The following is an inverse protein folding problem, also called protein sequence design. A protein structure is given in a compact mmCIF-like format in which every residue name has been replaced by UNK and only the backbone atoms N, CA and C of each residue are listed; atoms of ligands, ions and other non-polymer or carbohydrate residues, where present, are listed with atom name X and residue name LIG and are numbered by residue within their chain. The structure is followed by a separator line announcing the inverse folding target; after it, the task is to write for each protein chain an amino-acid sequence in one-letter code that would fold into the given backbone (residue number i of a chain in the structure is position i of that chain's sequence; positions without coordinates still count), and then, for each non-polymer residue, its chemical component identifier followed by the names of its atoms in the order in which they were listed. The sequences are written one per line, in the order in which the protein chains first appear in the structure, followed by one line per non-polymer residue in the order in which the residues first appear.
data_IF_663149616804
#
_entry.id   IF_663149616804
#
_cell.length_a   1.000
_cell.length_b   1.000
_cell.length_c   1.000
_cell.angle_alpha   90.00
_cell.angle_beta   90.00
_cell.angle_gamma   90.00
#
_symmetry.space_group_name_H-M   'P 1'
#
loop_
_entity.id
_entity.type
_entity.pdbx_description
1 polymer ?
#
# COMPACT_ATOMS: atom_id res chain seq x y z
N UNK A 1 54.56 -2.22 21.54
CA UNK A 1 54.03 -2.18 22.71
C UNK A 1 52.67 -1.31 22.04
N UNK A 2 51.51 -1.34 22.35
CA UNK A 2 49.76 -1.30 21.95
C UNK A 2 49.19 -1.06 20.76
N UNK A 3 49.36 -2.54 20.98
CA UNK A 3 48.52 -3.20 19.52
C UNK A 3 46.47 -3.57 20.64
N UNK A 4 46.70 -3.52 21.30
CA UNK A 4 45.03 -4.17 22.28
C UNK A 4 44.75 -3.36 22.73
N UNK A 5 44.29 -1.58 22.93
CA UNK A 5 44.06 -0.77 23.09
C UNK A 5 43.01 -0.50 22.47
N UNK A 6 43.13 -0.41 20.69
CA UNK A 6 41.99 -0.04 19.95
C UNK A 6 40.35 -1.11 19.83
N UNK A 7 40.70 -2.43 20.16
CA UNK A 7 39.50 -3.29 20.08
C UNK A 7 38.49 -3.13 21.35
N UNK A 8 38.90 -2.76 22.55
CA UNK A 8 38.09 -2.53 23.47
C UNK A 8 37.24 -1.78 23.66
N UNK A 9 37.39 -0.65 22.72
CA UNK A 9 36.76 0.37 22.95
C UNK A 9 35.50 0.20 21.80
N UNK A 10 35.87 -0.05 20.51
CA UNK A 10 34.61 -0.51 19.69
C UNK A 10 33.61 -1.57 20.34
N UNK A 11 33.52 -2.52 20.91
CA UNK A 11 32.95 -3.15 21.66
C UNK A 11 31.88 -2.57 22.59
N UNK A 12 32.92 -1.86 23.65
CA UNK A 12 32.09 -0.63 24.52
C UNK A 12 31.14 -0.43 23.72
N UNK A 13 31.32 0.74 22.63
CA UNK A 13 30.26 1.73 22.26
C UNK A 13 29.22 1.31 21.80
N UNK A 14 29.45 -0.39 20.81
CA UNK A 14 27.96 -1.11 20.37
C UNK A 14 27.12 -1.37 21.36
N UNK A 15 27.99 -1.85 22.43
CA UNK A 15 26.89 -2.63 23.81
C UNK A 15 26.45 -1.31 24.43
N UNK A 16 26.87 -0.04 24.64
CA UNK A 16 26.17 1.29 25.30
C UNK A 16 24.95 1.70 24.41
N UNK A 17 25.17 2.13 22.74
CA UNK A 17 23.86 2.09 21.77
C UNK A 17 23.18 1.29 21.78
N UNK A 18 23.62 -0.13 22.05
CA UNK A 18 22.14 -1.21 21.86
C UNK A 18 21.60 -1.19 23.32
N UNK A 19 21.92 -0.98 24.51
CA UNK A 19 21.40 -0.89 25.67
C UNK A 19 20.62 0.29 25.75
N UNK A 20 20.78 1.70 25.01
CA UNK A 20 20.23 2.94 25.08
C UNK A 20 19.04 2.52 24.35
N UNK A 21 18.97 2.08 22.91
CA UNK A 21 17.88 1.86 22.03
C UNK A 21 17.05 0.52 22.65
N UNK A 22 17.49 -0.28 23.79
CA UNK A 22 16.42 -0.98 24.45
C UNK A 22 15.60 -0.18 25.16
N UNK A 23 16.16 0.41 26.39
CA UNK A 23 15.63 1.16 27.12
C UNK A 23 14.55 2.12 26.49
N UNK A 24 14.91 2.69 25.57
CA UNK A 24 14.01 3.49 24.43
C UNK A 24 12.34 3.21 23.78
N UNK A 25 12.91 1.97 23.66
CA UNK A 25 11.56 1.17 23.34
C UNK A 25 10.87 0.26 24.37
N UNK A 26 11.59 0.33 25.72
CA UNK A 26 10.40 -0.41 26.79
C UNK A 26 9.81 0.87 27.11
N UNK A 27 10.53 2.05 27.06
CA UNK A 27 9.62 3.30 27.75
C UNK A 27 8.54 3.65 26.95
N UNK A 28 8.82 3.67 25.49
CA UNK A 28 8.11 3.92 24.97
C UNK A 28 6.58 2.39 24.81
N UNK A 29 7.14 1.51 24.68
CA UNK A 29 5.47 0.32 25.15
C UNK A 29 5.14 0.96 26.45
N UNK A 30 5.36 0.92 27.47
CA UNK A 30 5.28 1.58 28.72
C UNK A 30 3.86 2.45 28.98
N UNK A 31 4.63 3.67 27.47
CA UNK A 31 3.59 5.20 27.62
C UNK A 31 2.55 4.57 26.72
N UNK A 32 2.49 3.76 25.66
CA UNK A 32 1.58 3.17 25.18
C UNK A 32 0.37 2.32 25.46
N UNK A 33 1.05 1.31 26.18
CA UNK A 33 0.10 1.19 27.17
C UNK A 33 -0.94 1.94 28.20
N UNK A 34 -0.11 2.98 28.61
CA UNK A 34 -0.80 4.04 29.77
C UNK A 34 -2.00 4.65 28.46
N UNK A 35 -1.65 4.72 26.96
CA UNK A 35 -2.92 5.12 26.34
C UNK A 35 -3.81 4.17 25.94
N UNK A 36 -3.64 3.14 26.07
CA UNK A 36 -4.25 1.70 25.98
C UNK A 36 -4.90 1.40 24.56
N UNK A 37 -5.06 2.21 23.99
CA UNK A 37 -5.54 2.08 22.17
C UNK A 37 -4.58 2.28 21.02
N UNK A 38 -4.96 2.43 20.03
CA UNK A 38 -4.68 2.29 18.81
C UNK A 38 -5.77 3.16 17.99
N UNK A 39 -6.03 3.96 17.49
CA UNK A 39 -6.83 3.91 16.11
C UNK A 39 -6.27 4.27 14.65
N UNK A 40 -6.64 2.84 13.84
CA UNK A 40 -6.47 3.01 12.39
C UNK A 40 -7.25 3.09 11.56
N UNK A 41 -7.15 3.97 10.24
CA UNK A 41 -7.83 3.69 9.39
C UNK A 41 -7.24 3.12 7.66
N UNK A 42 -8.26 3.17 7.22
CA UNK A 42 -8.16 2.26 5.86
C UNK A 42 -6.89 1.11 5.84
N UNK A 43 -7.19 0.32 7.18
CA UNK A 43 -6.40 -0.74 7.08
C UNK A 43 -7.14 -2.26 6.65
N UNK A 44 -7.55 -2.39 5.19
CA UNK A 44 -8.38 -3.88 5.55
C UNK A 44 -8.11 -5.01 5.92
N UNK A 45 -8.27 -5.92 6.50
CA UNK A 45 -8.19 -7.05 7.07
C UNK A 45 -7.47 -8.13 5.77
N UNK A 46 -7.65 -8.11 5.16
CA UNK A 46 -7.31 -9.12 3.26
C UNK A 46 -6.20 -8.20 2.89
N UNK A 47 -5.78 -6.87 2.97
CA UNK A 47 -4.92 -5.90 3.03
C UNK A 47 -3.26 -6.50 2.95
N UNK A 48 -2.53 -7.01 2.32
CA UNK A 48 -1.33 -6.94 3.10
C UNK A 48 -1.14 -8.15 4.18
N UNK A 49 -2.33 -8.51 4.60
CA UNK A 49 -2.05 -9.61 5.86
C UNK A 49 -2.32 -8.41 6.76
N UNK A 50 -2.90 -7.29 6.85
CA UNK A 50 -3.30 -6.07 7.77
C UNK A 50 -4.18 -6.80 9.34
N UNK A 51 -5.01 -8.04 8.91
CA UNK A 51 -5.51 -8.60 9.88
C UNK A 51 -4.95 -9.40 11.25
N UNK A 52 -3.89 -9.86 10.14
CA UNK A 52 -3.04 -11.17 11.00
C UNK A 52 -2.00 -10.05 11.60
N UNK A 53 -1.09 -8.97 11.09
CA UNK A 53 -0.72 -7.61 11.67
C UNK A 53 -0.96 -7.11 13.27
N UNK A 54 -2.27 -6.37 13.10
CA UNK A 54 -3.37 -6.19 13.95
C UNK A 54 -3.34 -7.23 15.11
N UNK A 55 -3.75 -7.96 14.60
CA UNK A 55 -4.65 -9.12 15.76
C UNK A 55 -2.89 -9.86 16.82
N UNK A 56 -1.84 -9.58 15.90
CA UNK A 56 -0.18 -9.87 16.53
C UNK A 56 0.03 -8.47 17.53
N UNK A 57 0.00 -7.38 16.81
CA UNK A 57 0.36 -6.10 17.47
C UNK A 57 -0.73 -5.83 19.10
N UNK A 58 -2.35 -6.34 18.87
CA UNK A 58 -3.11 -6.41 20.18
C UNK A 58 -2.44 -7.59 21.00
N UNK A 59 -2.17 -8.82 20.70
CA UNK A 59 -1.86 -9.93 21.69
C UNK A 59 -0.12 -9.34 22.29
N UNK A 60 0.54 -9.09 21.59
CA UNK A 60 2.10 -8.51 21.94
C UNK A 60 2.21 -7.71 22.93
N UNK A 61 1.13 -6.26 23.25
CA UNK A 61 1.72 -5.18 23.28
C UNK A 61 0.11 -4.90 24.73
N UNK A 62 -0.99 -5.41 24.85
CA UNK A 62 -2.20 -5.55 24.92
C UNK A 62 -2.81 -4.42 24.57
N UNK A 63 -2.55 -3.62 23.72
CA UNK A 63 -3.42 -2.22 22.65
C UNK A 63 -4.58 -3.11 22.21
N UNK A 64 -5.69 -2.04 22.86
CA UNK A 64 -7.01 -2.25 21.97
C UNK A 64 -6.58 -1.12 21.12
N UNK A 65 -7.10 -1.74 19.81
CA UNK A 65 -7.28 -1.55 18.02
C UNK A 65 -8.57 -0.95 17.93
N UNK A 66 -8.86 0.38 17.29
CA UNK A 66 -10.23 1.11 16.84
C UNK A 66 -9.54 1.07 15.66
N UNK A 67 -10.80 0.23 14.79
CA UNK A 67 -10.42 0.28 13.44
C UNK A 67 -11.29 1.27 12.56
N UNK A 68 -11.35 2.16 11.56
CA UNK A 68 -12.29 3.17 11.51
C UNK A 68 -12.33 2.59 9.59
N UNK A 69 -12.96 3.30 9.18
CA UNK A 69 -13.33 2.53 8.09
C UNK A 69 -12.09 1.65 7.14
N UNK A 70 -12.46 0.21 7.38
CA UNK A 70 -11.47 -0.63 6.69
C UNK A 70 -11.13 -0.13 4.86
N UNK A 71 -12.16 0.07 4.80
CA UNK A 71 -12.04 0.69 3.17
C UNK A 71 -11.92 2.33 2.02
N UNK A 72 -11.51 2.87 3.68
CA UNK A 72 -11.05 3.82 3.32
C UNK A 72 -9.88 4.25 1.94
N UNK A 73 -10.25 4.88 1.40
CA UNK A 73 -9.25 5.65 0.46
C UNK A 73 -7.80 6.66 0.78
N UNK A 74 -7.05 6.59 0.17
CA UNK A 74 -5.90 7.37 0.87
C UNK A 74 -6.46 9.12 0.83
N UNK A 75 -7.34 9.47 0.31
CA UNK A 75 -7.60 10.84 -0.20
C UNK A 75 -8.69 10.82 1.00
N UNK A 76 -9.64 9.72 1.09
CA UNK A 76 -10.64 9.68 2.41
C UNK A 76 -9.35 9.34 4.03
N UNK A 77 -8.46 8.99 4.21
CA UNK A 77 -7.74 8.96 5.41
C UNK A 77 -6.90 10.53 5.73
N UNK A 78 -6.56 11.33 4.83
CA UNK A 78 -6.39 12.24 5.14
C UNK A 78 -7.78 13.53 5.66
N UNK A 79 -8.88 13.47 4.52
CA UNK A 79 -9.91 14.06 5.17
C UNK A 79 -10.64 13.85 6.37
N UNK A 80 -10.37 12.25 6.86
CA UNK A 80 -10.64 12.14 8.68
C UNK A 80 -9.66 12.88 9.15
N UNK A 81 -8.39 12.84 8.57
CA UNK A 81 -7.67 13.83 9.78
C UNK A 81 -7.91 15.10 9.89
N UNK A 82 -8.38 15.78 8.70
CA UNK A 82 -8.52 17.04 8.80
C UNK A 82 -9.78 17.49 9.42
N UNK A 83 -10.81 16.51 9.45
CA UNK A 83 -12.08 16.25 10.07
C UNK A 83 -12.10 16.33 11.65
N UNK A 84 -10.76 15.61 11.97
CA UNK A 84 -10.65 15.04 13.44
C UNK A 84 -9.65 16.46 14.44
N UNK A 85 -9.49 17.59 13.98
CA UNK A 85 -8.53 18.44 14.28
C UNK A 85 -8.72 18.82 15.44
N UNK A 86 -8.32 18.15 16.77
CA UNK A 86 -8.07 18.51 18.26
C UNK A 86 -9.41 17.32 18.79
N UNK A 87 -9.75 16.92 18.17
CA UNK A 87 -10.66 15.62 18.51
C UNK A 87 -10.11 14.66 19.00
N UNK A 88 -10.04 14.30 20.65
CA UNK A 88 -9.17 13.59 21.45
C UNK A 88 -10.17 11.77 21.19
N UNK A 89 -11.28 11.82 20.88
CA UNK A 89 -12.15 10.86 20.58
C UNK A 89 -11.93 9.83 19.73
N UNK A 90 -12.70 8.79 19.61
CA UNK A 90 -12.49 7.81 18.97
C UNK A 90 -12.76 7.72 17.57
N UNK A 91 -12.83 8.96 16.61
CA UNK A 91 -13.03 9.13 15.13
C UNK A 91 -11.99 9.71 14.87
N UNK A 92 -10.60 10.14 15.33
CA UNK A 92 -9.96 10.57 15.26
C UNK A 92 -8.15 9.46 14.90
N UNK A 93 -8.31 9.69 13.94
CA UNK A 93 -6.75 8.18 13.01
C UNK A 93 -6.00 8.86 13.61
N UNK A 94 -4.86 7.89 14.90
CA UNK A 94 -4.00 7.47 15.08
C UNK A 94 -2.69 7.87 13.62
N UNK A 95 -2.78 6.85 13.06
CA UNK A 95 -2.07 6.65 12.06
C UNK A 95 -2.78 5.99 10.74
N UNK A 96 -2.00 6.71 9.77
CA UNK A 96 -2.85 6.61 8.34
C UNK A 96 -1.96 5.04 7.23
N UNK A 97 -2.62 4.85 6.10
CA UNK A 97 -1.56 3.90 5.62
C UNK A 97 -1.84 4.50 4.19
N UNK A 98 -1.10 5.22 3.20
CA UNK A 98 -1.56 6.45 2.24
C UNK A 98 -0.68 5.90 0.64
N UNK A 99 -1.14 5.66 -0.25
CA UNK A 99 -0.12 5.79 -1.20
C UNK A 99 1.17 7.06 -1.14
N UNK A 100 2.06 6.67 -2.18
CA UNK A 100 3.36 7.55 -2.08
C UNK A 100 3.42 8.90 -1.88
N UNK A 101 2.64 9.16 -3.10
CA UNK A 101 2.15 10.49 -3.23
C UNK A 101 1.08 11.58 -2.86
N UNK A 102 0.62 10.92 -1.38
CA UNK A 102 -0.42 11.43 -0.74
C UNK A 102 0.57 11.66 0.45
N UNK A 103 1.63 11.15 0.80
CA UNK A 103 2.65 11.56 2.25
C UNK A 103 2.90 12.89 2.35
N UNK A 104 3.65 13.51 1.09
CA UNK A 104 4.31 14.99 1.02
C UNK A 104 2.47 15.23 0.86
N UNK A 105 1.44 15.10 0.21
CA UNK A 105 0.30 15.94 0.74
C UNK A 105 -0.17 16.42 1.95
N UNK A 106 0.12 15.06 2.59
CA UNK A 106 -0.58 15.41 4.27
C UNK A 106 0.65 16.17 5.42
N UNK A 107 1.97 16.15 4.33
CA UNK A 107 2.85 16.77 5.06
C UNK A 107 2.65 18.61 4.91
N UNK A 108 2.66 18.45 3.82
CA UNK A 108 2.61 20.19 3.39
C UNK A 108 1.14 20.68 4.16
N UNK A 109 0.14 19.87 4.09
CA UNK A 109 -1.35 20.50 4.52
C UNK A 109 -0.73 20.34 6.23
N UNK A 110 0.02 20.02 7.05
CA UNK A 110 0.37 20.20 8.71
C UNK A 110 -0.42 19.01 9.31
N UNK A 111 -0.63 17.86 8.40
CA UNK A 111 -1.43 16.88 9.14
C UNK A 111 -1.03 15.70 9.74
N UNK A 112 0.34 15.50 9.99
CA UNK A 112 0.96 14.45 10.34
C UNK A 112 2.33 14.99 10.95
N UNK A 113 2.82 14.20 11.62
CA UNK A 113 4.25 14.63 12.79
C UNK A 113 5.33 13.54 12.38
N UNK A 114 6.72 13.66 12.51
CA UNK A 114 7.76 13.50 12.13
C UNK A 114 7.97 12.09 13.30
N UNK A 115 8.00 10.81 12.41
CA UNK A 115 9.45 9.74 13.68
C UNK A 115 9.95 8.65 13.14
N UNK A 116 11.22 8.76 13.38
CA UNK A 116 11.90 7.94 12.38
C UNK A 116 12.37 6.40 13.38
N UNK A 117 11.96 5.68 13.14
CA UNK A 117 11.87 4.12 13.61
C UNK A 117 13.10 3.66 14.13
N UNK A 118 13.04 3.38 14.67
CA UNK A 118 14.60 2.54 15.27
C UNK A 118 15.67 1.70 13.85
N UNK A 119 15.08 1.68 13.07
CA UNK A 119 15.20 0.51 11.62
C UNK A 119 15.53 1.11 10.43
N UNK A 120 15.04 2.95 10.59
CA UNK A 120 15.17 3.78 10.00
C UNK A 120 16.14 4.38 8.56
N UNK A 121 17.32 3.63 8.60
CA UNK A 121 18.67 3.43 7.94
C UNK A 121 18.65 2.63 7.08
N UNK A 122 17.51 1.39 6.91
CA UNK A 122 17.05 0.33 6.37
C UNK A 122 16.19 0.36 5.08
N UNK A 123 15.92 1.77 5.22
CA UNK A 123 14.21 2.21 4.75
C UNK A 123 15.17 2.85 3.33
N UNK A 124 14.97 2.70 2.05
CA UNK A 124 15.27 3.23 0.75
C UNK A 124 15.47 4.47 0.94
N UNK A 125 15.98 5.80 0.29
CA UNK A 125 15.93 7.09 0.18
C UNK A 125 14.52 7.65 -0.70
N UNK A 126 14.27 7.03 -1.53
CA UNK A 126 13.09 7.34 -2.59
C UNK A 126 12.12 7.28 -2.21
N UNK A 127 11.83 6.02 -0.37
CA UNK A 127 10.69 5.86 -0.05
C UNK A 127 10.58 6.42 1.35
N UNK A 128 11.41 7.40 1.64
CA UNK A 128 10.83 8.36 2.99
C UNK A 128 11.36 9.47 2.68
N UNK A 129 10.26 10.38 3.55
CA UNK A 129 10.61 11.71 4.16
C UNK A 129 11.85 12.02 4.64
N UNK A 130 12.67 12.92 4.46
CA UNK A 130 13.94 13.30 5.30
C UNK A 130 14.02 13.35 7.05
N UNK A 131 12.88 13.86 6.96
CA UNK A 131 12.71 14.35 8.60
C UNK A 131 11.60 13.15 9.05
N UNK A 132 11.37 12.61 8.12
CA UNK A 132 10.69 11.34 9.23
C UNK A 132 9.07 11.30 9.36
N UNK A 133 8.47 12.58 8.86
CA UNK A 133 6.83 12.65 8.56
C UNK A 133 6.23 11.42 7.71
N UNK A 134 6.64 10.62 6.64
CA UNK A 134 6.53 9.47 6.37
C UNK A 134 7.07 8.72 5.64
N UNK A 135 7.25 7.36 5.80
CA UNK A 135 8.12 6.88 4.77
C UNK A 135 7.37 5.20 4.45
N UNK A 136 7.90 4.86 3.37
CA UNK A 136 7.27 3.55 2.77
C UNK A 136 7.14 2.26 3.55
N UNK A 137 6.10 1.01 3.65
CA UNK A 137 6.24 0.11 4.52
C UNK A 137 6.09 -1.09 3.74
N UNK A 138 4.90 -0.93 2.28
CA UNK A 138 5.36 -2.25 1.31
C UNK A 138 4.95 -1.64 -0.11
N UNK A 139 5.44 -2.35 -0.84
CA UNK A 139 4.67 -2.21 -2.28
C UNK A 139 4.23 -3.63 -3.16
N UNK A 140 4.02 -3.10 -4.58
CA UNK A 140 3.29 -4.20 -5.22
C UNK A 140 3.13 -3.69 -6.79
N UNK A 141 2.67 -4.94 -7.24
CA UNK A 141 2.71 -4.35 -8.89
C UNK A 141 1.14 -4.38 -9.10
N UNK A 142 0.86 -3.81 -10.17
CA UNK A 142 -1.09 -3.72 -10.82
C UNK A 142 -0.66 -5.23 -11.36
N UNK A 143 -2.18 -5.53 -11.47
CA UNK A 143 -2.31 -6.69 -12.08
C UNK A 143 -3.83 -6.80 -12.33
N UNK A 144 -4.34 -7.86 -13.39
CA UNK A 144 -5.42 -7.89 -13.30
C UNK A 144 -6.05 -9.00 -12.93
N UNK A 145 -6.98 -9.02 -11.87
CA UNK A 145 -7.38 -10.20 -11.13
C UNK A 145 -8.90 -10.91 -11.79
N UNK A 146 -8.84 -11.90 -12.43
CA UNK A 146 -9.70 -12.65 -13.47
C UNK A 146 -10.53 -13.89 -12.86
N UNK A 147 -12.12 -13.72 -12.57
CA UNK A 147 -12.71 -15.05 -12.70
C UNK A 147 -12.55 -15.71 -13.88
N UNK A 148 -11.76 -16.53 -13.57
CA UNK A 148 -11.69 -17.91 -14.73
C UNK A 148 -12.78 -18.63 -15.10
N UNK A 149 -13.79 -18.58 -14.28
CA UNK A 149 -15.21 -19.55 -14.67
C UNK A 149 -16.02 -19.00 -15.50
N UNK A 150 -16.09 -16.85 -15.22
CA UNK A 150 -16.77 -16.70 -16.30
C UNK A 150 -15.51 -15.70 -17.42
N UNK A 151 -14.73 -15.77 -17.35
CA UNK A 151 -13.85 -15.05 -18.33
C UNK A 151 -13.00 -16.47 -18.75
N UNK A 152 -13.58 -17.03 -20.17
CA UNK A 152 -12.68 -17.89 -20.26
C UNK A 152 -11.48 -17.94 -21.19
N UNK A 153 -11.76 -16.14 -22.21
CA UNK A 153 -9.70 -15.97 -23.07
C UNK A 153 -9.66 -14.61 -21.78
N UNK A 154 -8.38 -15.31 -20.75
CA UNK A 154 -7.92 -14.26 -19.84
C UNK A 154 -7.03 -13.25 -20.68
N UNK A 155 -7.10 -11.81 -20.17
CA UNK A 155 -7.04 -10.78 -20.89
C UNK A 155 -5.19 -11.11 -20.59
N UNK A 156 -4.10 -10.56 -21.20
CA UNK A 156 -3.15 -10.72 -21.09
C UNK A 156 -2.40 -9.18 -21.00
N UNK A 157 -2.59 -8.52 -21.80
CA UNK A 157 -2.28 -7.01 -21.52
C UNK A 157 -3.55 -6.35 -21.55
N UNK A 158 -3.06 -4.54 -21.32
CA UNK A 158 -4.55 -3.59 -21.37
C UNK A 158 -5.33 -3.67 -22.53
N UNK A 159 -4.77 -3.68 -23.28
CA UNK A 159 -5.68 -3.60 -24.82
C UNK A 159 -6.32 -4.77 -25.32
N UNK A 160 -5.77 -6.14 -24.55
CA UNK A 160 -7.13 -7.08 -24.58
C UNK A 160 -8.43 -6.64 -23.68
N UNK A 161 -8.33 -5.78 -22.93
CA UNK A 161 -9.53 -5.57 -21.90
C UNK A 161 -10.68 -4.76 -23.01
N UNK A 162 -10.10 -3.87 -23.98
CA UNK A 162 -10.95 -3.67 -25.10
C UNK A 162 -12.11 -4.33 -26.08
N UNK A 163 -11.65 -5.66 -26.09
CA UNK A 163 -12.06 -6.57 -26.86
C UNK A 163 -13.86 -7.08 -26.21
N UNK A 164 -14.82 -7.21 -27.66
CA UNK A 164 -15.90 -7.23 -27.20
C UNK A 164 -16.40 -8.26 -26.22
N UNK A 165 -15.36 -9.56 -25.88
CA UNK A 165 -15.53 -10.54 -25.22
C UNK A 165 -15.17 -9.90 -23.53
N UNK A 166 -15.17 -8.79 -23.19
CA UNK A 166 -15.06 -8.11 -22.22
C UNK A 166 -15.93 -7.06 -21.72
N UNK A 167 -17.18 -7.61 -22.45
CA UNK A 167 -18.15 -6.53 -22.21
C UNK A 167 -18.99 -7.12 -20.87
N UNK A 168 -18.91 -5.62 -19.83
CA UNK A 168 -19.53 -5.73 -18.31
C UNK A 168 -19.04 -6.62 -17.39
N UNK A 169 -17.36 -6.66 -17.79
CA UNK A 169 -16.63 -7.23 -17.01
C UNK A 169 -15.42 -6.41 -16.29
N UNK A 170 -14.94 -5.84 -16.70
CA UNK A 170 -13.47 -4.92 -16.11
C UNK A 170 -14.16 -3.48 -15.35
N UNK A 171 -13.66 -3.69 -13.92
CA UNK A 171 -13.51 -2.39 -12.98
C UNK A 171 -12.64 -2.65 -12.68
N UNK A 172 -11.99 -1.08 -11.67
CA UNK A 172 -11.63 -0.53 -10.82
C UNK A 172 -11.58 -1.08 -9.07
N UNK A 173 -10.72 -1.16 -8.68
CA UNK A 173 -10.75 -1.33 -6.95
C UNK A 173 -10.42 -0.38 -6.33
N UNK A 174 -11.24 0.28 -6.30
CA UNK A 174 -11.55 2.13 -5.69
C UNK A 174 -12.23 3.16 -6.45
N UNK A 175 -12.60 4.19 -6.17
CA UNK A 175 -12.35 5.51 -6.96
C UNK A 175 -11.54 5.84 -7.21
N UNK A 176 -11.56 6.95 -8.61
CA UNK A 176 -9.66 7.32 -8.98
C UNK A 176 -10.01 8.59 -8.92
N UNK A 177 -10.99 8.93 -8.28
CA UNK A 177 -11.18 10.42 -7.59
C UNK A 177 -9.95 10.80 -6.41
N UNK A 178 -10.11 9.11 -5.34
CA UNK A 178 -9.85 9.43 -3.93
C UNK A 178 -9.02 8.35 -3.97
N UNK A 179 -9.06 7.00 -4.65
CA UNK A 179 -8.33 6.12 -4.11
C UNK A 179 -6.89 5.64 -5.11
N UNK A 180 -5.57 5.32 -4.21
CA UNK A 180 -4.74 5.25 -4.80
C UNK A 180 -4.39 4.28 -5.88
N UNK A 181 -4.86 2.88 -5.46
CA UNK A 181 -5.07 1.97 -6.11
C UNK A 181 -5.37 2.36 -8.00
N UNK A 182 -6.85 2.87 -7.90
CA UNK A 182 -7.32 3.15 -8.70
C UNK A 182 -6.70 4.11 -10.07
N UNK A 183 -6.32 5.40 -9.29
CA UNK A 183 -5.84 5.88 -9.83
C UNK A 183 -4.24 5.71 -10.47
N UNK A 184 -3.60 5.07 -10.18
CA UNK A 184 -2.54 3.79 -10.23
C UNK A 184 -3.08 3.13 -11.59
N UNK A 185 -3.81 2.49 -11.54
CA UNK A 185 -5.00 1.47 -12.27
C UNK A 185 -5.08 2.53 -13.49
N UNK A 186 -5.14 3.66 -13.92
CA UNK A 186 -5.40 4.67 -14.92
C UNK A 186 -4.29 4.93 -15.54
N UNK A 187 -3.46 5.04 -14.89
CA UNK A 187 -2.01 5.73 -15.01
C UNK A 187 -1.23 4.67 -16.07
N UNK A 188 -1.19 3.21 -14.85
CA UNK A 188 -0.57 1.88 -16.15
C UNK A 188 -1.36 1.58 -17.50
N UNK A 189 -2.93 1.87 -17.30
CA UNK A 189 -2.92 1.67 -18.47
C UNK A 189 -2.83 2.39 -19.97
N UNK A 190 -2.44 4.25 -19.41
CA UNK A 190 -1.73 4.90 -20.02
C UNK A 190 -0.77 4.11 -20.48
N UNK A 191 0.66 4.32 -19.54
CA UNK A 191 1.39 3.43 -19.84
C UNK A 191 1.65 2.22 -20.66
N UNK A 192 0.41 1.49 -20.60
CA UNK A 192 0.45 0.54 -21.07
C UNK A 192 -0.27 0.45 -23.04
N UNK A 193 -0.68 1.83 -23.14
CA UNK A 193 -0.78 2.17 -24.30
C UNK A 193 0.36 2.65 -25.39
N UNK A 194 1.92 2.64 -24.47
CA UNK A 194 2.91 3.53 -25.14
C UNK A 194 3.27 5.23 -24.58
N UNK A 195 2.24 5.83 -23.49
CA UNK A 195 2.72 7.32 -23.36
C UNK A 195 3.63 6.80 -22.58
N UNK A 196 4.31 8.30 -22.48
CA UNK A 196 6.21 8.66 -22.04
C UNK A 196 5.44 9.63 -21.02
N UNK A 197 6.15 9.36 -19.89
CA UNK A 197 6.32 10.84 -18.65
C UNK A 197 4.73 10.90 -17.79
N UNK A 198 4.41 11.62 -17.52
CA UNK A 198 3.22 11.13 -16.14
C UNK A 198 2.33 11.75 -16.72
N UNK A 199 1.94 13.54 -17.59
CA UNK A 199 1.32 13.51 -18.04
C UNK A 199 0.67 12.63 -18.98
N UNK A 200 1.46 12.54 -20.07
CA UNK A 200 0.74 11.57 -21.04
C UNK A 200 0.18 10.46 -20.25
N UNK A 201 0.49 9.62 -19.99
CA UNK A 201 0.24 8.23 -19.36
C UNK A 201 -1.01 8.59 -18.71
N UNK A 202 -0.70 9.51 -17.68
CA UNK A 202 -2.59 10.08 -16.90
C UNK A 202 -3.50 10.31 -18.07
N UNK A 203 -3.61 11.10 -19.78
CA UNK A 203 -4.26 11.66 -20.17
C UNK A 203 -4.88 9.95 -21.10
N UNK A 204 -3.47 9.61 -21.39
CA UNK A 204 -3.81 8.07 -22.32
C UNK A 204 -4.65 6.92 -21.47
N UNK A 205 -4.48 7.12 -20.48
CA UNK A 205 -4.91 6.07 -19.60
C UNK A 205 -7.08 6.87 -18.95
N UNK A 206 -6.98 8.37 -18.93
CA UNK A 206 -8.33 8.63 -19.28
C UNK A 206 -9.29 7.90 -20.45
N UNK A 207 -8.59 8.23 -21.82
CA UNK A 207 -8.94 8.11 -22.59
C UNK A 207 -9.45 6.48 -22.96
N UNK A 208 -8.54 5.99 -22.14
CA UNK A 208 -8.50 4.40 -22.55
C UNK A 208 -10.34 4.17 -21.25
N UNK A 209 -10.22 4.22 -20.98
CA UNK A 209 -11.39 4.30 -19.77
C UNK A 209 -12.32 4.72 -20.46
N UNK A 210 -12.17 6.19 -20.83
CA UNK A 210 -13.64 6.22 -22.17
C UNK A 210 -13.89 5.97 -22.85
N UNK A 211 -13.02 4.92 -23.51
CA UNK A 211 -12.92 4.09 -24.58
C UNK A 211 -13.78 2.40 -23.89
N UNK A 212 -13.48 1.90 -22.95
CA UNK A 212 -13.94 0.94 -22.18
C UNK A 212 -15.24 1.39 -21.55
N UNK A 213 -15.13 2.58 -20.99
CA UNK A 213 -16.83 2.84 -20.46
C UNK A 213 -18.32 2.65 -21.96
N UNK A 214 -17.38 3.28 -23.35
CA UNK A 214 -17.99 3.82 -24.60
C UNK A 214 -18.29 2.07 -25.33
N UNK A 215 -17.52 1.42 -24.88
CA UNK A 215 -17.70 -0.04 -25.44
C UNK A 215 -18.40 -0.40 -24.86
N UNK A 216 -19.18 -0.65 -23.33
CA UNK A 216 -19.40 -1.32 -22.59
C UNK A 216 -18.82 -2.11 -22.09
N UNK A 217 -17.39 -1.96 -21.55
CA UNK A 217 -16.58 -3.09 -21.11
C UNK A 217 -16.43 -2.48 -19.46
N UNK A 218 -16.51 -1.16 -19.29
CA UNK A 218 -16.16 -0.98 -17.89
C UNK A 218 -17.41 -1.04 -17.16
N UNK A 219 -17.00 -1.57 -16.10
CA UNK A 219 -18.14 -1.73 -14.24
C UNK A 219 -17.84 -0.70 -13.82
N UNK A 220 -18.65 0.33 -13.49
CA UNK A 220 -18.38 1.50 -12.62
C UNK A 220 -18.81 0.75 -10.94
N UNK A 221 -18.41 -0.15 -10.68
CA UNK A 221 -18.74 -1.09 -9.37
C UNK A 221 -16.90 -0.59 -8.91
N UNK A 222 -16.82 -0.55 -7.30
CA UNK A 222 -15.52 -0.73 -7.03
C UNK A 222 -15.77 -2.45 -6.84
N UNK A 223 -14.23 -3.07 -7.52
CA UNK A 223 -13.87 -4.48 -7.38
C UNK A 223 -13.42 -5.15 -6.39
N UNK A 224 -14.24 -5.89 -5.60
CA UNK A 224 -13.61 -6.82 -4.24
C UNK A 224 -13.81 -8.55 -4.74
N UNK A 225 -13.53 -8.94 -3.70
CA UNK A 225 -13.62 -10.24 -3.39
C UNK A 225 -14.84 -10.90 -4.16
N UNK A 226 -15.55 -10.24 -3.11
CA UNK A 226 -17.12 -10.55 -3.38
C UNK A 226 -17.95 -10.20 -4.44
N UNK A 227 -17.75 -9.57 -5.14
CA UNK A 227 -18.24 -8.65 -6.54
C UNK A 227 -17.43 -9.86 -7.34
N UNK A 228 -16.20 -10.21 -7.68
CA UNK A 228 -15.85 -10.62 -8.59
C UNK A 228 -16.49 -12.01 -8.09
N UNK A 229 -16.42 -12.87 -7.49
CA UNK A 229 -17.10 -14.21 -6.95
C UNK A 229 -18.57 -14.17 -6.99
N UNK A 230 -19.44 -12.92 -7.08
CA UNK A 230 -20.67 -12.94 -7.81
C UNK A 230 -20.63 -13.10 -8.98
N UNK A 231 -19.86 -12.67 -9.56
CA UNK A 231 -19.78 -12.08 -11.64
C UNK A 231 -20.05 -10.73 -11.81
N UNK A 232 -20.32 -10.05 -10.77
CA UNK A 232 -20.48 -8.44 -11.01
C UNK A 232 -19.43 -7.32 -11.62
N UNK A 233 -18.41 -7.89 -11.22
CA UNK A 233 -16.75 -7.14 -11.83
C UNK A 233 -15.88 -8.75 -11.85
N UNK A 234 -16.12 -9.54 -13.27
CA UNK A 234 -15.25 -10.38 -13.62
C UNK A 234 -13.45 -10.26 -13.49
N UNK A 235 -13.48 -9.24 -14.02
CA UNK A 235 -12.38 -8.65 -13.76
C UNK A 235 -12.01 -7.33 -13.54
N UNK A 236 -10.91 -7.45 -12.57
CA UNK A 236 -10.47 -6.11 -11.46
C UNK A 236 -9.35 -5.66 -11.63
N UNK A 237 -8.55 -4.42 -11.89
CA UNK A 237 -7.97 -4.05 -11.44
C UNK A 237 -7.03 -3.73 -10.64
N UNK A 238 -5.96 -4.26 -9.93
CA UNK A 238 -5.66 -3.91 -8.52
C UNK A 238 -4.45 -4.47 -8.72
N UNK A 239 -3.51 -4.18 -7.05
CA UNK A 239 -2.52 -4.73 -6.72
C UNK A 239 -2.65 -5.96 -7.04
N UNK A 240 -1.23 -6.82 -7.03
CA UNK A 240 -1.20 -7.99 -7.07
C UNK A 240 -1.23 -8.73 -5.89
N UNK A 241 -1.17 -8.24 -4.96
CA UNK A 241 -1.14 -8.90 -3.70
C UNK A 241 -2.33 -9.21 -3.00
N UNK A 242 -3.07 -8.04 -3.51
CA UNK A 242 -4.41 -8.44 -3.38
C UNK A 242 -5.66 -9.52 -4.14
N UNK A 243 -5.33 -9.56 -5.37
CA UNK A 243 -5.71 -10.58 -5.84
C UNK A 243 -5.50 -11.54 -5.93
N UNK A 244 -3.71 -11.65 -5.23
CA UNK A 244 -3.69 -13.46 -4.59
C UNK A 244 -3.69 -13.60 -3.26
N UNK A 245 -4.32 -12.73 -2.60
CA UNK A 245 -5.02 -12.92 -1.54
C UNK A 245 -6.15 -13.22 -1.60
N UNK A 246 -7.08 -12.90 -2.32
CA UNK A 246 -8.78 -12.99 -2.82
C UNK A 246 -8.16 -14.80 -3.48
N UNK A 247 -7.82 -14.90 -4.39
CA UNK A 247 -7.44 -16.15 -5.24
C UNK A 247 -7.15 -17.44 -4.16
N UNK A 248 -6.66 -17.11 -2.79
CA UNK A 248 -6.46 -17.95 -1.52
C UNK A 248 -7.31 -18.15 -0.57
N UNK A 249 -8.10 -16.86 -0.71
CA UNK A 249 -9.70 -16.99 0.38
C UNK A 249 -10.51 -17.24 -0.71
N UNK A 250 -10.81 -17.46 -1.92
CA UNK A 250 -12.16 -17.52 -2.57
C UNK A 250 -11.33 -19.22 -2.70
N UNK A 251 -10.90 -19.82 -2.44
CA UNK A 251 -9.81 -21.61 -2.80
C UNK A 251 -10.69 -22.08 -3.95
N UNK A 252 -10.77 -21.60 -5.16
CA UNK A 252 -11.59 -21.97 -6.38
C UNK A 252 -12.76 -21.99 -6.73
N UNK A 253 -13.45 -21.37 -5.69
CA UNK A 253 -15.10 -20.27 -6.11
C UNK A 253 -15.52 -19.14 -6.01
N UNK A 254 -15.15 -18.39 -6.92
CA UNK A 254 -14.60 -18.71 -8.36
C UNK A 254 -12.88 -19.19 -8.52
N UNK A 255 -12.89 -19.77 -9.53
CA UNK A 255 -11.26 -19.79 -9.59
C UNK A 255 -11.02 -18.29 -10.46
N UNK A 256 -9.92 -18.04 -9.55
CA UNK A 256 -8.98 -16.64 -9.87
C UNK A 256 -7.33 -16.92 -10.62
N UNK A 257 -7.29 -15.84 -11.71
CA UNK A 257 -5.84 -16.23 -12.12
C UNK A 257 -5.52 -14.66 -11.73
N UNK A 258 -4.66 -14.64 -11.80
CA UNK A 258 -3.69 -13.06 -11.67
C UNK A 258 -2.90 -13.23 -12.49
N UNK A 259 -2.88 -11.96 -12.93
CA UNK A 259 -2.04 -11.67 -14.25
C UNK A 259 -1.62 -10.13 -14.23
N UNK A 260 -0.03 -10.16 -14.31
CA UNK A 260 0.80 -8.92 -14.66
C UNK A 260 0.57 -8.44 -15.97
N UNK A 261 0.39 -7.56 -16.79
CA UNK A 261 -0.18 -7.34 -18.02
C UNK A 261 1.64 -6.99 -18.27
N UNK A 262 1.33 -7.60 -19.90
CA UNK A 262 2.89 -7.72 -20.50
C UNK A 262 3.53 -5.64 -21.10
N UNK A 263 2.67 -5.01 -20.77
CA UNK A 263 2.95 -3.44 -20.80
C UNK A 263 2.14 -2.79 -19.68
N UNK A 264 2.57 -1.71 -19.71
CA UNK A 264 2.28 -0.64 -18.18
C UNK A 264 2.73 -1.29 -16.71
N UNK A 265 3.32 -1.99 -16.52
CA UNK A 265 3.76 -2.78 -15.32
C UNK A 265 4.01 -1.67 -14.35
N UNK A 266 3.34 -1.45 -13.73
CA UNK A 266 3.36 0.08 -12.84
C UNK A 266 3.59 -0.16 -10.90
N UNK A 267 4.40 -0.14 -10.83
CA UNK A 267 4.72 -0.57 -9.13
C UNK A 267 4.47 1.00 -8.07
N UNK A 268 3.64 0.15 -6.92
CA UNK A 268 3.03 1.18 -6.30
C UNK A 268 3.75 1.10 -5.12
N UNK A 269 4.08 2.28 -3.99
CA UNK A 269 4.35 2.02 -2.46
C UNK A 269 3.41 2.57 -1.86
N UNK A 270 3.28 2.05 -0.61
CA UNK A 270 2.46 2.70 0.18
C UNK A 270 3.65 2.49 1.43
N UNK A 271 2.79 4.06 2.51
CA UNK A 271 3.26 5.16 3.43
C UNK A 271 2.52 5.06 4.54
N UNK A 272 3.22 4.49 5.51
CA UNK A 272 2.86 4.87 7.43
C UNK A 272 2.95 6.74 7.27
N UNK A 273 2.09 6.90 8.01
CA UNK A 273 2.39 8.31 8.62
C UNK A 273 1.39 8.29 10.29
N UNK A 274 2.08 9.30 10.64
CA UNK A 274 1.06 9.25 12.22
C UNK A 274 0.54 10.53 12.34
N UNK A 275 -0.94 10.57 12.55
CA UNK A 275 -1.41 11.65 12.25
C UNK A 275 -0.83 13.52 13.15
N UNK A 276 -0.93 14.45 13.04
CA UNK A 276 -0.06 15.21 13.77
C UNK A 276 -1.13 15.85 15.17
N UNK A 277 -2.62 14.92 14.65
CA UNK A 277 -3.97 14.88 15.68
C UNK A 277 -3.73 13.92 16.51
N UNK A 278 -3.16 12.74 16.62
CA UNK A 278 -2.99 11.36 16.84
C UNK A 278 -2.96 11.04 18.66
N UNK A 279 -4.36 11.21 19.62
CA UNK A 279 -5.03 11.17 20.51
C UNK A 279 -4.13 9.92 20.98
N UNK A 280 -3.93 8.80 20.49
CA UNK A 280 -2.93 8.05 20.82
C UNK A 280 -1.27 8.41 20.15
N UNK A 281 -0.42 9.12 20.54
CA UNK A 281 0.97 8.87 20.04
C UNK A 281 1.68 8.34 19.88
N UNK A 282 1.88 8.00 21.73
CA UNK A 282 2.56 6.57 21.71
C UNK A 282 2.40 5.06 21.32
N UNK A 283 1.28 5.23 21.80
CA UNK A 283 0.85 3.72 20.66
C UNK A 283 0.75 3.48 19.44
N UNK A 284 0.89 5.21 18.50
CA UNK A 284 1.41 5.37 17.47
C UNK A 284 2.23 5.11 16.86
N UNK A 285 3.46 5.13 17.41
CA UNK A 285 5.17 5.42 17.26
C UNK A 285 5.45 3.71 17.69
N UNK A 286 4.52 3.51 18.35
CA UNK A 286 4.98 1.50 18.79
C UNK A 286 4.29 0.83 17.85
N UNK A 287 3.17 1.58 17.00
CA UNK A 287 2.82 0.60 15.92
C UNK A 287 3.76 1.24 14.41
N UNK A 288 4.15 1.93 14.53
CA UNK A 288 5.65 2.01 13.30
C UNK A 288 6.62 1.57 13.70
N UNK A 289 7.05 1.34 14.83
CA UNK A 289 8.15 0.17 15.73
C UNK A 289 7.90 -1.23 15.13
N UNK A 290 6.66 -2.02 15.48
CA UNK A 290 5.87 -3.09 15.41
C UNK A 290 6.09 -3.35 13.63
N UNK A 291 5.79 -2.22 12.95
CA UNK A 291 5.60 -2.73 11.02
C UNK A 291 6.79 -2.54 10.77
N UNK A 292 7.71 -1.53 11.15
CA UNK A 292 9.29 -1.07 10.27
C UNK A 292 9.98 -2.50 11.36
N UNK A 293 10.13 -3.09 12.56
CA UNK A 293 10.51 -4.61 12.87
C UNK A 293 10.42 -5.30 11.70
N UNK A 294 11.71 -6.45 11.60
CA UNK A 294 12.04 -7.44 10.80
C UNK A 294 10.91 -8.53 11.09
N UNK A 295 10.24 -8.88 12.21
CA UNK A 295 8.74 -9.45 12.13
C UNK A 295 7.56 -8.83 11.76
N UNK A 296 7.70 -7.78 12.14
CA UNK A 296 6.66 -7.08 10.75
C UNK A 296 6.64 -6.96 9.43
N UNK A 297 8.10 -6.96 8.88
CA UNK A 297 8.66 -6.88 7.86
C UNK A 297 8.10 -7.99 6.77
N UNK A 298 8.41 -9.16 7.54
CA UNK A 298 8.17 -10.43 7.05
C UNK A 298 6.61 -10.97 7.17
N UNK A 299 5.78 -9.67 8.21
CA UNK A 299 4.27 -10.04 8.64
C UNK A 299 3.79 -9.52 6.67
N UNK A 300 4.57 -8.58 6.40
CA UNK A 300 3.96 -8.02 4.68
C UNK A 300 4.11 -9.32 3.86
N UNK A 301 5.23 -10.35 3.84
CA UNK A 301 5.68 -11.36 2.65
C UNK A 301 4.03 -12.43 2.87
N UNK A 302 3.55 -12.74 3.94
CA UNK A 302 2.49 -13.68 4.29
C UNK A 302 1.21 -12.55 3.45
N UNK A 303 1.36 -11.37 3.44
CA UNK A 303 0.09 -11.05 2.76
C UNK A 303 0.34 -10.61 0.85
N UNK A 304 1.47 -11.60 1.15
CA UNK A 304 2.00 -11.25 -0.49
C UNK A 304 2.18 -9.58 -0.42
N UNK A 305 2.69 -9.18 0.16
CA UNK A 305 3.61 -7.85 -0.35
C UNK A 305 4.74 -7.62 -0.31
N UNK A 306 5.87 -6.98 -0.86
CA UNK A 306 6.83 -6.98 -0.49
C UNK A 306 7.40 -5.90 0.37
N UNK A 307 7.96 -6.09 1.57
CA UNK A 307 8.48 -5.51 2.14
C UNK A 307 9.40 -4.21 1.85
N UNK A 308 9.08 -2.75 1.87
CA UNK A 308 9.77 -1.43 1.85
C UNK A 308 11.42 -2.14 2.57
N UNK A 309 11.87 -3.40 3.32
CA UNK A 309 13.20 -3.35 3.72
C UNK A 309 13.43 -4.95 3.39
N UNK A 310 13.01 -4.69 2.38
CA UNK A 310 13.40 -6.25 1.88
C UNK A 310 15.04 -6.46 1.15
N UNK A 311 15.04 -5.51 0.49
CA UNK A 311 16.94 -5.62 0.50
C UNK A 311 17.61 -6.01 2.10
N UNK A 312 17.21 -5.54 2.73
CA UNK A 312 18.30 -5.06 4.10
C UNK A 312 17.50 -6.59 4.70
N UNK A 313 16.27 -7.40 4.70
CA UNK A 313 16.29 -8.50 4.68
C UNK A 313 17.06 -9.52 3.92
N UNK A 314 17.06 -9.67 3.13
CA UNK A 314 17.26 -10.15 2.00
C UNK A 314 19.01 -10.54 2.42
N UNK A 315 19.98 -9.32 2.13
CA UNK A 315 21.23 -9.22 2.51
C UNK A 315 21.56 -9.66 3.86
N UNK A 316 20.50 -10.02 5.45
CA UNK A 316 20.73 -10.48 6.62
C UNK A 316 20.42 -11.69 6.56
N UNK A 317 19.95 -12.61 5.23
CA UNK A 317 19.06 -13.88 5.36
C UNK A 317 17.96 -14.20 6.18
N UNK A 318 17.11 -13.29 6.49
CA UNK A 318 16.01 -13.11 7.51
C UNK A 318 14.53 -13.35 6.47
N UNK A 319 14.82 -13.38 5.15
CA UNK A 319 13.33 -13.81 4.77
C UNK A 319 13.00 -15.34 4.39
N UNK A 320 12.55 -15.73 4.97
CA UNK A 320 11.69 -17.44 5.07
C UNK A 320 11.46 -17.76 3.21
N UNK A 321 12.42 -19.20 2.68
CA UNK A 321 12.47 -19.40 1.47
C UNK A 321 11.15 -19.64 0.71
N UNK A 322 10.23 -20.43 2.24
CA UNK A 322 9.02 -20.56 1.41
C UNK A 322 8.04 -19.27 1.24
N UNK A 323 8.24 -18.58 1.64
CA UNK A 323 7.54 -17.24 1.52
C UNK A 323 8.24 -16.21 0.11
N UNK A 324 9.50 -16.64 -0.19
CA UNK A 324 10.02 -16.26 -1.36
C UNK A 324 9.06 -17.12 -2.80
N UNK A 325 8.72 -18.67 -2.26
CA UNK A 325 8.01 -19.11 -3.51
C UNK A 325 6.58 -18.47 -3.59
N UNK A 326 5.81 -17.75 -2.72
CA UNK A 326 4.60 -17.82 -3.35
C UNK A 326 4.31 -16.70 -3.72
N UNK A 327 5.48 -15.54 -4.05
CA UNK A 327 5.60 -14.22 -4.28
C UNK A 327 5.49 -14.73 -5.73
N UNK A 328 4.91 -13.26 -6.72
CA UNK A 328 5.38 -13.59 -8.24
C UNK A 328 6.50 -13.67 -8.70
N UNK A 329 7.19 -14.13 -10.00
CA UNK A 329 8.22 -14.51 -10.48
C UNK A 329 9.13 -12.97 -10.55
N UNK A 330 10.52 -12.48 -9.70
CA UNK A 330 10.84 -11.59 -10.12
C UNK A 330 11.43 -11.33 -10.90
N UNK A 331 10.98 -11.87 -12.47
CA UNK A 331 11.18 -11.57 -13.31
C UNK A 331 9.97 -10.54 -14.15
N UNK A 332 8.69 -10.16 -13.29
CA UNK A 332 8.03 -9.42 -13.71
C UNK A 332 8.13 -7.83 -13.16
N UNK A 333 8.72 -8.54 -11.64
CA UNK A 333 8.86 -7.17 -11.45
C UNK A 333 10.25 -6.22 -11.44
N UNK A 334 11.26 -6.74 -12.55
CA UNK A 334 12.32 -6.27 -13.22
C UNK A 334 11.34 -5.29 -14.10
N UNK A 335 10.61 -5.48 -14.78
CA UNK A 335 9.94 -4.42 -15.94
C UNK A 335 9.01 -3.56 -15.07
N UNK A 336 8.77 -3.51 -13.61
CA UNK A 336 8.00 -2.89 -13.03
C UNK A 336 8.58 -0.90 -13.18
N UNK A 337 7.51 -0.27 -13.09
CA UNK A 337 7.97 1.68 -13.38
C UNK A 337 7.59 1.88 -12.27
N UNK A 338 8.47 2.36 -11.42
CA UNK A 338 8.39 2.76 -10.22
C UNK A 338 8.65 4.36 -10.34
N UNK A 339 7.31 5.25 -10.02
CA UNK A 339 6.75 6.69 -10.73
C UNK A 339 7.82 7.36 -9.91
N UNK A 340 8.27 8.57 -10.33
CA UNK A 340 8.97 9.25 -9.10
C UNK A 340 8.03 10.09 -8.53
N UNK A 341 7.95 10.51 -7.10
CA UNK A 341 6.90 11.82 -6.70
C UNK A 341 5.92 12.60 -7.52
N UNK A 342 7.15 13.10 -7.98
CA UNK A 342 6.85 14.21 -9.18
C UNK A 342 6.16 13.75 -10.28
N UNK A 343 6.13 12.22 -10.71
CA UNK A 343 5.35 11.67 -11.72
C UNK A 343 3.99 11.13 -11.04
N UNK A 344 3.73 10.99 -9.82
CA UNK A 344 3.10 10.71 -8.97
C UNK A 344 2.07 12.05 -8.66
N UNK A 345 2.41 12.42 -8.24
CA UNK A 345 1.87 14.09 -8.39
C UNK A 345 1.07 14.87 -9.52
N UNK A 346 1.91 14.96 -10.78
CA UNK A 346 1.20 14.80 -11.97
C UNK A 346 0.42 14.22 -12.57
N UNK A 347 0.04 12.88 -12.48
CA UNK A 347 -0.71 12.06 -13.06
C UNK A 347 -1.84 11.98 -12.18
N UNK A 348 -2.00 12.05 -10.89
CA UNK A 348 -2.62 11.81 -9.50
C UNK A 348 -3.87 13.14 -9.78
N UNK A 349 -2.61 14.62 -10.19
CA UNK A 349 -3.89 15.58 -10.04
C UNK A 349 -4.56 15.63 -11.50
N UNK A 350 -4.13 15.06 -12.63
CA UNK A 350 -4.76 15.05 -13.76
C UNK A 350 -5.89 14.13 -13.84
N UNK A 351 -5.44 13.41 -13.64
CA UNK A 351 -6.34 11.65 -13.20
C UNK A 351 -8.33 12.14 -12.22
N UNK A 352 -7.27 12.86 -11.40
CA UNK A 352 -9.03 13.31 -10.32
C UNK A 352 -9.01 13.97 -11.09
N UNK A 353 -9.06 15.36 -11.16
CA UNK A 353 -9.64 16.45 -11.82
C UNK A 353 -10.34 16.35 -13.32
N UNK A 354 -10.04 15.07 -13.95
CA UNK A 354 -10.72 15.19 -15.18
C UNK A 354 -11.17 13.83 -15.31
N UNK A 355 -11.49 13.04 -14.65
CA UNK A 355 -12.17 11.31 -14.55
C UNK A 355 -14.16 11.92 -14.74
N UNK A 356 -14.10 12.83 -14.46
CA UNK A 356 -15.77 13.06 -14.41
C UNK A 356 -15.98 13.47 -15.73
N UNK A 357 -14.98 14.50 -16.46
CA UNK A 357 -15.36 14.91 -17.87
C UNK A 357 -15.01 14.05 -19.15
N UNK A 358 -13.86 13.68 -18.36
CA UNK A 358 -13.39 12.47 -19.68
C UNK A 358 -13.99 10.93 -19.75
N UNK A 359 -14.33 10.42 -18.75
CA UNK A 359 -14.48 9.19 -18.36
C UNK A 359 -16.22 9.30 -18.12
N UNK A 360 -16.46 10.29 -17.45
CA UNK A 360 -18.25 10.32 -17.68
C UNK A 360 -18.39 8.76 -16.44
N UNK A 361 -18.03 8.10 -15.66
CA UNK A 361 -18.44 7.69 -15.05
C UNK A 361 -18.47 7.35 -13.46
N UNK A 362 -19.08 7.23 -12.49
CA UNK A 362 -19.15 7.74 -11.33
C UNK A 362 -18.98 6.21 -10.71
N UNK A 363 -18.00 6.21 -10.37
CA UNK A 363 -17.03 4.38 -9.49
C UNK A 363 -17.98 4.46 -7.88
N UNK A 364 -18.71 3.85 -7.74
CA UNK A 364 -19.41 3.70 -6.59
C UNK A 364 -19.27 1.75 -5.88
#
# INVERSE_FOLDING_TARGET
MNRNLLACAVLGALGLASAAQATNLDSLIQAAKKEGQLTTIGLPHDWCGYGAMLADFKAKYGITVNELNPDAGSGDEIEAIKANKGNMGPQAPDVIDVGLSFGPQAKDAGLIQPYKVSTWNSIPKEAKDSDGFWYGDYYGVLAFEVNTDLIKQVPTDWKDLQKPAYRNAVALAGDPRVANQAISGVYAAGIGQGAKGAAQGADAGLKFFAQLNKNGNFVPVIGKAASLAQGTTPIIIRWDYNALADRDTLKGNPNVQVVVPKSGVLAGVYVQAISKYAPHPNAAKLWMEYLYSDAGQIGWLKGYCHPIRFNDLAAKKKIPADMLAKLPSPALYKKAVFPTLQDQETYKAAITKQWDGVVGSNVK
#
